data_IF_174094997738
#
_entry.id   IF_174094997738
#
_cell.length_a   1.000
_cell.length_b   1.000
_cell.length_c   1.000
_cell.angle_alpha   90.00
_cell.angle_beta   90.00
_cell.angle_gamma   90.00
#
_symmetry.space_group_name_H-M   'P 1'
#
loop_
_entity.id
_entity.type
_entity.pdbx_description
1 polymer ?
#
# COMPACT_ATOMS: atom_id res chain seq x y z
N UNK A 1 46.49 22.26 2.15
CA UNK A 1 46.34 20.94 3.07
C UNK A 1 44.67 20.95 2.95
N UNK A 2 43.98 20.06 1.96
CA UNK A 2 42.30 19.82 2.33
C UNK A 2 41.43 19.53 3.23
N UNK A 3 40.58 19.82 3.35
CA UNK A 3 39.60 19.68 4.59
C UNK A 3 37.94 19.81 3.97
N UNK A 4 38.06 19.83 3.06
CA UNK A 4 36.26 20.24 2.38
C UNK A 4 35.80 19.17 3.19
N UNK A 5 34.86 19.56 4.57
CA UNK A 5 34.29 18.60 5.45
C UNK A 5 32.43 19.38 4.57
N UNK A 6 31.94 18.28 3.73
CA UNK A 6 30.95 18.08 4.07
C UNK A 6 30.87 16.18 3.25
N UNK A 7 30.12 15.70 4.12
CA UNK A 7 28.52 15.50 4.29
C UNK A 7 27.98 15.12 5.17
N UNK A 8 27.26 15.72 5.90
CA UNK A 8 26.18 15.56 6.64
C UNK A 8 24.29 15.63 5.55
N UNK A 9 23.68 14.76 5.28
CA UNK A 9 22.52 14.67 4.64
C UNK A 9 21.91 14.63 6.10
N UNK A 10 21.11 15.90 6.41
CA UNK A 10 20.59 15.76 7.27
C UNK A 10 19.24 14.55 7.77
N UNK A 11 19.28 14.08 8.60
CA UNK A 11 18.75 12.95 8.87
C UNK A 11 17.10 13.35 8.42
N UNK A 12 16.96 13.25 7.41
CA UNK A 12 15.38 12.89 6.57
C UNK A 12 15.34 11.94 6.84
N UNK A 13 14.76 11.42 7.95
CA UNK A 13 14.25 9.96 8.36
C UNK A 13 14.38 8.79 7.14
N UNK A 14 14.76 8.16 7.61
CA UNK A 14 14.70 6.74 6.68
C UNK A 14 13.40 6.31 6.47
N UNK A 15 13.08 7.07 5.21
CA UNK A 15 11.51 6.59 4.81
C UNK A 15 12.02 5.09 4.43
N UNK A 16 11.64 3.82 4.26
CA UNK A 16 11.87 2.57 3.79
C UNK A 16 11.95 2.73 2.51
N UNK A 17 13.10 2.35 1.90
CA UNK A 17 13.13 2.35 0.32
C UNK A 17 12.71 1.21 0.10
N UNK A 18 11.66 1.35 -0.47
CA UNK A 18 10.48 0.07 -0.77
C UNK A 18 11.70 -1.08 -1.91
N UNK A 19 11.76 -2.18 -1.33
CA UNK A 19 12.41 -3.22 -1.69
C UNK A 19 11.57 -3.69 -3.40
N UNK A 20 12.50 -3.97 -4.14
CA UNK A 20 12.03 -4.51 -5.51
C UNK A 20 10.83 -5.44 -5.26
N UNK A 21 10.52 -6.56 -4.11
CA UNK A 21 9.39 -7.28 -3.78
C UNK A 21 8.47 -6.31 -3.72
N UNK A 22 8.35 -5.05 -2.60
CA UNK A 22 8.02 -4.14 -2.46
C UNK A 22 6.61 -3.38 -3.35
N UNK A 23 7.86 -2.88 -4.30
CA UNK A 23 7.79 -1.96 -5.40
C UNK A 23 7.03 -2.70 -6.97
N UNK A 24 6.99 -4.24 -6.94
CA UNK A 24 6.41 -5.00 -7.91
C UNK A 24 4.64 -5.18 -6.63
N UNK A 25 4.15 -5.23 -5.81
CA UNK A 25 3.26 -4.71 -4.70
C UNK A 25 2.50 -3.83 -5.20
N UNK A 26 3.04 -2.70 -5.22
CA UNK A 26 2.16 -1.55 -5.70
C UNK A 26 2.14 -1.21 -6.87
N UNK A 27 2.83 -2.12 -7.58
CA UNK A 27 2.60 -1.98 -8.75
C UNK A 27 0.91 -2.94 -8.76
N UNK A 28 0.98 -4.02 -8.55
CA UNK A 28 0.28 -4.83 -8.56
C UNK A 28 -1.01 -4.40 -7.57
N UNK A 29 -1.30 -3.96 -6.80
CA UNK A 29 -2.39 -3.16 -5.50
C UNK A 29 -2.86 -2.03 -7.08
N UNK A 30 -1.67 -0.89 -7.37
CA UNK A 30 -2.11 0.54 -7.99
C UNK A 30 -2.80 -0.08 -9.05
N UNK A 31 -2.28 -1.39 -9.99
CA UNK A 31 -3.16 -2.38 -11.38
C UNK A 31 -4.24 -2.82 -10.98
N UNK A 32 -4.64 -3.05 -9.77
CA UNK A 32 -6.06 -3.81 -8.93
C UNK A 32 -7.12 -2.11 -8.96
N UNK A 33 -6.64 -1.55 -8.63
CA UNK A 33 -7.37 0.03 -8.04
C UNK A 33 -7.42 0.57 -9.75
N UNK A 34 -6.97 0.44 -10.76
CA UNK A 34 -7.22 0.99 -12.07
C UNK A 34 -8.43 0.45 -12.89
N UNK A 35 -7.92 -0.81 -11.98
CA UNK A 35 -9.54 -1.58 -12.59
C UNK A 35 -10.99 -1.22 -12.08
N UNK A 36 -10.82 -0.55 -10.80
CA UNK A 36 -12.20 -0.16 -9.87
C UNK A 36 -12.40 1.57 -9.86
N UNK A 37 -11.27 2.35 -10.24
CA UNK A 37 -10.95 3.59 -10.08
C UNK A 37 -10.60 4.39 -11.62
N UNK A 38 -10.99 5.39 -11.98
CA UNK A 38 -10.41 5.96 -12.84
C UNK A 38 -8.75 6.56 -12.79
N UNK A 39 -7.86 6.59 -13.92
CA UNK A 39 -6.53 6.34 -14.09
C UNK A 39 -6.47 8.03 -13.61
N UNK A 40 -6.97 9.23 -13.30
CA UNK A 40 -6.58 10.33 -12.66
C UNK A 40 -7.04 10.11 -11.15
N UNK A 41 -7.51 8.85 -10.84
CA UNK A 41 -7.48 9.02 -9.39
C UNK A 41 -6.66 9.31 -8.46
N UNK A 42 -6.33 9.75 -7.36
CA UNK A 42 -5.70 10.21 -6.41
C UNK A 42 -5.61 9.18 -5.75
N UNK A 43 -4.17 7.84 -5.97
CA UNK A 43 -3.78 7.14 -4.79
C UNK A 43 -2.60 7.14 -4.08
N UNK A 44 -2.85 7.07 -2.71
CA UNK A 44 -1.94 7.16 -2.05
C UNK A 44 -1.16 5.60 -1.67
N UNK A 45 -0.07 5.18 -1.10
CA UNK A 45 0.67 4.10 -0.78
C UNK A 45 1.49 3.92 0.62
N UNK A 46 1.77 3.10 1.27
CA UNK A 46 2.35 3.03 2.33
C UNK A 46 3.17 1.49 2.44
N UNK A 47 3.93 1.51 2.86
CA UNK A 47 5.17 0.19 2.72
C UNK A 47 4.93 -0.24 4.59
N UNK A 48 4.87 -1.53 4.32
CA UNK A 48 4.80 -2.24 5.61
C UNK A 48 6.23 -3.27 5.87
N UNK A 49 7.12 -2.53 6.33
CA UNK A 49 8.40 -3.28 6.05
C UNK A 49 8.27 -4.50 7.37
N UNK A 50 7.41 -4.54 8.55
CA UNK A 50 7.36 -5.60 9.31
C UNK A 50 6.80 -6.31 8.57
N UNK A 51 5.69 -6.40 7.68
CA UNK A 51 4.87 -7.70 7.13
C UNK A 51 5.03 -8.18 5.54
N UNK A 52 6.24 -7.39 5.57
CA UNK A 52 6.85 -7.24 3.87
C UNK A 52 5.60 -7.32 2.71
N UNK A 53 4.34 -6.27 3.70
CA UNK A 53 3.60 -5.92 2.66
C UNK A 53 3.31 -4.58 2.13
N UNK A 54 2.39 -4.01 1.09
CA UNK A 54 1.89 -2.65 1.25
C UNK A 54 0.69 -2.38 1.19
N UNK A 55 0.21 -0.87 1.29
CA UNK A 55 -0.92 -0.54 0.92
C UNK A 55 -1.04 0.32 0.25
N UNK A 56 -2.38 -0.01 -0.55
CA UNK A 56 -2.55 1.17 -1.80
C UNK A 56 -3.86 1.70 -1.23
N UNK A 57 -3.66 3.11 -0.78
CA UNK A 57 -5.32 3.61 -0.45
C UNK A 57 -6.00 4.60 -1.47
N UNK A 58 -6.97 4.51 -2.08
CA UNK A 58 -7.87 5.25 -2.62
C UNK A 58 -7.78 6.81 -1.71
N UNK A 59 -7.22 7.91 -1.77
CA UNK A 59 -7.42 9.25 -1.45
C UNK A 59 -8.51 10.04 -1.35
N UNK A 60 -10.18 9.24 -2.35
CA UNK A 60 -10.85 10.53 -2.09
C UNK A 60 -11.79 9.85 -0.76
N UNK A 61 -12.95 10.73 -0.80
CA UNK A 61 -14.30 10.20 -0.08
C UNK A 61 -15.00 9.13 -0.64
N UNK A 62 -14.67 8.01 0.12
CA UNK A 62 -15.56 6.32 -0.14
C UNK A 62 -14.33 5.63 -0.46
N UNK A 63 -13.34 6.37 -0.81
CA UNK A 63 -11.82 5.11 -0.93
C UNK A 63 -11.91 4.11 -0.14
N UNK A 64 -11.23 2.91 -0.40
CA UNK A 64 -10.80 2.39 0.41
C UNK A 64 -9.32 2.16 0.51
N UNK A 65 -9.10 0.86 1.22
CA UNK A 65 -7.51 0.44 1.35
C UNK A 65 -7.59 -0.68 0.66
N UNK A 66 -6.11 -0.88 0.07
CA UNK A 66 -5.67 -2.15 -0.46
C UNK A 66 -4.41 -2.63 0.38
N UNK A 67 -4.77 -3.58 1.05
CA UNK A 67 -3.14 -4.46 1.36
C UNK A 67 -2.93 -5.56 0.80
N UNK A 68 -1.85 -5.19 0.01
CA UNK A 68 -1.10 -6.53 -0.49
C UNK A 68 0.03 -6.85 -0.03
N UNK A 69 -0.37 -9.06 0.20
CA UNK A 69 1.21 -9.08 1.11
C UNK A 69 1.88 -9.60 -0.18
N UNK A 70 3.19 -10.17 0.96
CA UNK A 70 4.42 -10.67 -0.12
C UNK A 70 4.02 -12.03 -1.52
N UNK A 71 2.63 -12.69 -0.74
CA UNK A 71 2.45 -13.55 -1.15
C UNK A 71 1.35 -13.33 -2.91
N UNK A 72 1.20 -12.28 -2.88
CA UNK A 72 0.08 -11.52 -3.71
C UNK A 72 -1.10 -11.30 -3.42
N UNK A 73 -1.59 -12.21 -2.50
CA UNK A 73 -3.09 -11.83 -1.99
C UNK A 73 -3.61 -10.59 -1.29
N UNK A 74 -4.30 -9.95 -1.25
CA UNK A 74 -4.77 -8.63 -1.49
C UNK A 74 -6.25 -8.71 -0.01
N UNK A 75 -6.09 -7.66 0.50
CA UNK A 75 -6.89 -7.58 1.52
C UNK A 75 -7.92 -5.86 1.35
N UNK A 76 -9.21 -5.74 0.78
CA UNK A 76 -9.74 -4.62 0.35
C UNK A 76 -10.53 -4.70 2.05
N UNK A 77 -9.82 -3.29 2.58
CA UNK A 77 -10.58 -2.58 3.51
C UNK A 77 -11.54 -1.19 3.36
N UNK A 78 -12.77 -1.25 3.40
CA UNK A 78 -13.00 -0.09 3.23
C UNK A 78 -13.31 1.10 4.24
N UNK A 79 -13.27 2.40 3.78
CA UNK A 79 -12.82 3.32 4.78
C UNK A 79 -13.48 3.32 6.08
N UNK A 80 -14.92 2.52 6.11
CA UNK A 80 -15.30 2.32 7.28
C UNK A 80 -14.43 1.40 8.14
N UNK A 81 -13.64 0.57 7.30
CA UNK A 81 -12.73 -0.19 8.08
C UNK A 81 -11.64 0.58 9.15
N UNK A 82 -11.46 0.46 10.47
CA UNK A 82 -10.15 1.09 11.19
C UNK A 82 -9.00 0.40 10.35
N UNK A 83 -7.88 1.10 10.74
CA UNK A 83 -6.76 0.17 9.59
C UNK A 83 -6.13 -0.47 10.42
N UNK A 84 -6.41 -0.92 12.29
CA UNK A 84 -5.67 -0.91 12.93
C UNK A 84 -6.51 -2.76 12.77
N UNK A 85 -7.92 -2.76 12.91
CA UNK A 85 -8.59 -3.98 12.54
C UNK A 85 -8.13 -4.53 11.01
N UNK A 86 -8.35 -3.55 10.00
CA UNK A 86 -7.74 -4.28 8.72
C UNK A 86 -6.23 -4.97 8.78
N UNK A 87 -5.81 -4.51 9.66
CA UNK A 87 -4.19 -4.99 9.40
C UNK A 87 -3.97 -6.23 10.41
N UNK A 88 -4.71 -6.28 11.44
CA UNK A 88 -5.06 -7.75 12.12
C UNK A 88 -5.89 -8.55 11.28
N UNK A 89 -7.05 -8.06 10.57
CA UNK A 89 -7.45 -9.14 9.72
C UNK A 89 -6.08 -9.87 8.39
N UNK A 90 -5.57 -9.00 7.72
CA UNK A 90 -4.88 -9.69 7.43
C UNK A 90 -3.70 -9.87 7.78
N UNK A 91 -3.18 -9.68 8.79
CA UNK A 91 -2.44 -10.39 9.91
C UNK A 91 -2.92 -11.81 9.96
N UNK A 92 -4.10 -12.15 10.25
CA UNK A 92 -4.69 -13.59 10.63
C UNK A 92 -4.75 -14.61 9.48
N UNK A 93 -4.41 -13.56 8.06
CA UNK A 93 -4.04 -14.63 7.03
C UNK A 93 -5.50 -14.53 6.05
N UNK A 94 -6.78 -13.87 6.39
CA UNK A 94 -8.03 -13.66 6.28
C UNK A 94 -7.49 -12.88 4.72
N UNK A 95 -7.79 -13.38 3.39
CA UNK A 95 -7.38 -12.10 2.40
C UNK A 95 -8.98 -11.69 2.11
N UNK A 96 -8.89 -11.02 0.95
CA UNK A 96 -10.36 -10.73 0.22
C UNK A 96 -10.41 -11.66 -0.90
N UNK A 97 -11.27 -12.11 -1.48
CA UNK A 97 -11.62 -12.56 -2.66
C UNK A 97 -11.75 -12.04 -3.99
N UNK A 98 -10.62 -11.70 -4.63
CA UNK A 98 -10.17 -11.06 -5.64
C UNK A 98 -10.53 -10.85 -6.68
N UNK A 99 -11.50 -11.97 -6.92
CA UNK A 99 -12.88 -12.54 -7.96
C UNK A 99 -14.09 -11.09 -7.35
N UNK A 100 -14.21 -11.22 -6.25
CA UNK A 100 -15.39 -10.28 -5.33
C UNK A 100 -15.00 -8.73 -5.04
N UNK A 101 -13.58 -8.52 -5.39
CA UNK A 101 -13.13 -7.13 -6.06
C UNK A 101 -13.25 -6.33 -7.49
N UNK A 102 -14.39 -7.33 -7.73
CA UNK A 102 -14.82 -6.86 -9.46
C UNK A 102 -15.94 -6.42 -8.72
N UNK A 103 -16.75 -5.36 -9.30
CA UNK A 103 -17.94 -4.48 -8.86
C UNK A 103 -17.95 -3.56 -7.49
N UNK A 104 -17.53 -2.52 -6.97
CA UNK A 104 -18.51 -1.66 -6.23
C UNK A 104 -19.32 -1.52 -7.36
N UNK A 105 -20.51 -2.42 -7.07
CA UNK A 105 -21.73 -1.60 -8.03
C UNK A 105 -22.06 -1.80 -6.78
N UNK A 106 -22.97 0.00 -6.96
CA UNK A 106 -23.33 1.14 -6.61
C UNK A 106 -23.20 2.49 -6.52
#
# INVERSE_FOLDING_TARGET
MTGTGRPEPSTAGDAPTPTAAQQRLLEVGSALWRRMVPEDAPLGYRLLPEDGAVTVSHLVRGGGTLYVAADGSVLFAASSVPPHQALETFRSGRRSDTTRLRSADG
#
